data_IF_548726885846
#
_entry.id   IF_548726885846
#
_cell.length_a   1.000
_cell.length_b   1.000
_cell.length_c   1.000
_cell.angle_alpha   90.00
_cell.angle_beta   90.00
_cell.angle_gamma   90.00
#
_symmetry.space_group_name_H-M   'P 1'
#
loop_
_entity.id
_entity.type
_entity.pdbx_description
1 polymer ?
#
# COMPACT_ATOMS: atom_id res chain seq x y z
N UNK A 1 -53.82 48.61 39.17
CA UNK A 1 -53.61 48.17 37.59
C UNK A 1 -52.10 47.82 37.97
N UNK A 2 -51.64 46.30 37.87
CA UNK A 2 -49.65 46.35 37.41
C UNK A 2 -49.84 45.37 36.83
N UNK A 3 -49.41 45.58 35.36
CA UNK A 3 -48.91 44.40 34.51
C UNK A 3 -47.59 44.35 34.87
N UNK A 4 -46.92 42.62 35.18
CA UNK A 4 -45.61 41.67 34.93
C UNK A 4 -44.93 42.79 34.34
N UNK A 5 -43.72 42.71 34.37
CA UNK A 5 -42.39 43.08 34.24
C UNK A 5 -41.21 42.08 34.43
N UNK A 6 -41.77 40.63 34.59
CA UNK A 6 -40.70 39.47 35.56
C UNK A 6 -40.24 38.56 34.16
N UNK A 7 -40.31 38.90 32.89
CA UNK A 7 -40.17 37.77 31.84
C UNK A 7 -39.00 37.91 31.37
N UNK A 8 -38.48 38.78 31.48
CA UNK A 8 -36.87 39.63 30.31
C UNK A 8 -35.84 38.78 31.08
N UNK A 9 -36.02 38.46 32.36
CA UNK A 9 -34.14 38.30 33.33
C UNK A 9 -34.06 36.66 33.29
N UNK A 10 -34.74 35.91 32.39
CA UNK A 10 -34.15 34.46 32.32
C UNK A 10 -33.77 34.11 31.62
N UNK A 11 -33.94 34.77 30.17
CA UNK A 11 -33.57 34.36 28.84
C UNK A 11 -32.26 34.44 28.88
N UNK A 12 -31.06 35.25 29.43
CA UNK A 12 -29.72 35.16 29.31
C UNK A 12 -28.77 34.39 30.01
N UNK A 13 -29.29 33.65 30.92
CA UNK A 13 -28.65 32.57 31.61
C UNK A 13 -28.17 31.55 31.04
N UNK A 14 -29.09 31.63 30.01
CA UNK A 14 -29.19 29.89 29.11
C UNK A 14 -27.75 30.21 28.24
N UNK A 15 -26.65 31.18 28.12
CA UNK A 15 -25.99 31.16 27.04
C UNK A 15 -24.80 30.43 27.83
N UNK A 16 -24.78 29.77 28.86
CA UNK A 16 -23.18 29.63 29.99
C UNK A 16 -23.16 28.24 30.21
N UNK A 17 -23.72 27.03 29.06
CA UNK A 17 -23.35 25.78 28.59
C UNK A 17 -22.73 25.19 27.33
N UNK A 18 -21.51 24.69 28.08
CA UNK A 18 -20.61 23.79 26.99
C UNK A 18 -20.00 24.32 25.60
N UNK A 19 -19.04 25.39 25.38
CA UNK A 19 -18.41 25.28 24.76
C UNK A 19 -17.95 23.43 24.45
N UNK A 20 -18.31 22.54 24.25
CA UNK A 20 -17.96 21.37 23.99
C UNK A 20 -16.18 21.80 22.66
N UNK A 21 -15.43 22.30 23.24
CA UNK A 21 -14.37 22.35 22.23
C UNK A 21 -13.52 20.67 21.93
N UNK A 22 -14.42 19.94 20.93
CA UNK A 22 -13.84 18.93 20.42
C UNK A 22 -12.23 18.90 20.56
N UNK A 23 -11.15 19.67 20.90
CA UNK A 23 -10.12 18.65 21.05
C UNK A 23 -10.16 17.46 20.75
N UNK A 24 -10.54 16.90 19.77
CA UNK A 24 -10.22 15.96 19.33
C UNK A 24 -8.90 15.64 19.53
N UNK A 25 -8.45 15.45 20.35
CA UNK A 25 -6.90 15.23 20.48
C UNK A 25 -6.38 13.73 19.85
N UNK A 26 -5.92 14.11 18.81
CA UNK A 26 -5.44 13.37 17.38
C UNK A 26 -4.52 12.70 18.07
N UNK A 27 -4.44 11.43 18.58
CA UNK A 27 -3.73 10.42 18.67
C UNK A 27 -3.07 10.21 17.44
N UNK A 28 -1.75 10.43 17.62
CA UNK A 28 -0.89 10.21 16.36
C UNK A 28 -1.29 8.94 15.42
N UNK A 29 -1.85 9.10 14.26
CA UNK A 29 -2.19 8.23 12.99
C UNK A 29 -1.39 7.43 13.01
N UNK A 30 -0.98 5.86 13.32
CA UNK A 30 0.32 5.18 12.62
C UNK A 30 -0.51 4.81 11.51
N UNK A 31 0.59 5.40 10.53
CA UNK A 31 0.82 5.34 9.23
C UNK A 31 1.45 3.48 8.86
N UNK A 32 0.33 3.09 8.28
CA UNK A 32 1.33 1.76 8.02
C UNK A 32 1.23 1.84 6.25
N UNK A 33 2.10 1.56 5.47
CA UNK A 33 2.48 1.67 4.29
C UNK A 33 2.51 0.12 3.90
N UNK A 34 1.62 -0.40 3.03
CA UNK A 34 1.81 -1.47 2.42
C UNK A 34 2.12 -1.41 1.18
N UNK A 35 3.49 -2.28 1.13
CA UNK A 35 4.87 -1.94 0.03
C UNK A 35 4.53 -3.52 -0.98
N UNK A 36 3.80 -4.75 -0.52
CA UNK A 36 3.41 -5.64 -1.14
C UNK A 36 2.85 -5.70 -1.89
N UNK A 37 2.83 -6.37 -2.85
CA UNK A 37 1.66 -7.00 -4.04
C UNK A 37 0.77 -8.01 -3.73
N UNK A 38 -0.38 -7.58 -3.54
CA UNK A 38 -1.67 -8.78 -3.58
C UNK A 38 -1.51 -9.32 -4.69
N UNK A 39 -2.12 -11.33 -4.16
CA UNK A 39 -2.56 -12.21 -5.60
C UNK A 39 -3.66 -12.26 -5.95
N UNK A 40 -3.87 -12.46 -6.86
CA UNK A 40 -5.11 -12.79 -7.23
C UNK A 40 -6.05 -13.85 -6.98
N UNK A 41 -5.33 -15.12 -7.33
CA UNK A 41 -5.47 -16.28 -6.83
C UNK A 41 -4.19 -17.06 -5.61
N UNK A 42 -4.19 -18.02 -5.47
CA UNK A 42 -2.95 -18.44 -4.42
C UNK A 42 -2.26 -19.21 -5.73
N UNK A 43 -0.89 -18.72 -5.67
CA UNK A 43 0.26 -18.56 -6.82
C UNK A 43 0.03 -17.81 -7.95
N UNK A 44 -1.28 -16.76 -8.32
CA UNK A 44 -1.07 -16.21 -9.35
C UNK A 44 -1.24 -14.82 -8.85
N UNK A 45 -0.42 -14.01 -9.72
CA UNK A 45 0.14 -12.98 -9.43
C UNK A 45 -0.41 -11.97 -11.10
N UNK A 46 -0.85 -10.68 -11.19
CA UNK A 46 -1.28 -9.89 -11.90
C UNK A 46 -0.82 -8.32 -11.62
N UNK A 47 0.53 -8.44 -12.25
CA UNK A 47 0.83 -6.67 -11.75
C UNK A 47 1.25 -5.58 -12.99
N UNK A 48 0.99 -4.61 -12.77
CA UNK A 48 1.53 -3.39 -13.52
C UNK A 48 3.05 -3.03 -13.30
N UNK A 49 3.93 -3.54 -14.16
CA UNK A 49 5.05 -3.66 -14.14
C UNK A 49 5.52 -2.43 -14.73
N UNK A 50 4.90 -1.40 -14.95
CA UNK A 50 4.73 -0.37 -15.28
C UNK A 50 4.36 1.34 -13.71
N UNK A 51 4.18 0.38 -12.30
CA UNK A 51 4.00 1.02 -11.33
C UNK A 51 5.32 1.31 -10.64
N UNK A 52 5.52 2.61 -10.32
CA UNK A 52 6.44 2.48 -9.50
C UNK A 52 6.69 1.90 -8.17
N UNK A 53 7.80 0.89 -7.92
CA UNK A 53 7.97 0.17 -6.77
C UNK A 53 9.31 0.66 -5.72
N UNK A 54 8.79 0.77 -4.00
CA UNK A 54 10.21 0.99 -3.15
C UNK A 54 10.09 -0.37 -2.78
N UNK A 55 11.76 -0.47 -2.75
CA UNK A 55 12.60 0.69 -2.22
C UNK A 55 13.40 1.55 -3.69
N UNK A 56 13.20 0.54 -4.35
CA UNK A 56 14.09 0.86 -5.62
C UNK A 56 13.05 0.63 -6.80
N UNK A 57 12.77 1.61 -7.86
CA UNK A 57 12.57 0.45 -9.50
C UNK A 57 13.49 -0.25 -9.60
N UNK A 58 12.54 -1.65 -10.32
CA UNK A 58 13.53 -2.73 -10.97
C UNK A 58 14.23 -2.44 -12.20
N UNK A 59 15.79 -2.13 -12.52
CA UNK A 59 16.30 -2.16 -12.99
C UNK A 59 16.69 -3.55 -14.42
N UNK A 60 15.63 -4.53 -14.53
CA UNK A 60 15.18 -5.38 -15.79
C UNK A 60 14.35 -6.29 -15.00
N UNK A 61 13.77 -7.40 -15.00
CA UNK A 61 12.98 -8.61 -15.35
C UNK A 61 13.39 -9.62 -14.07
N UNK A 62 14.30 -9.82 -14.01
CA UNK A 62 15.01 -10.36 -12.63
C UNK A 62 15.02 -9.81 -11.09
N UNK A 63 15.56 -8.53 -11.38
CA UNK A 63 15.08 -8.02 -10.07
C UNK A 63 13.45 -7.43 -9.76
N UNK A 64 12.57 -7.35 -11.28
CA UNK A 64 11.04 -6.94 -11.00
C UNK A 64 10.54 -7.95 -10.39
N UNK A 65 11.04 -9.76 -10.82
CA UNK A 65 10.37 -11.17 -10.35
C UNK A 65 10.77 -10.99 -8.81
N UNK A 66 11.85 -10.45 -8.09
CA UNK A 66 12.63 -10.63 -6.96
C UNK A 66 11.17 -10.41 -5.89
N UNK A 67 10.75 -9.24 -6.15
CA UNK A 67 9.47 -8.80 -5.26
C UNK A 67 8.49 -9.57 -5.51
N UNK A 68 8.54 -10.12 -6.02
CA UNK A 68 7.24 -11.51 -5.81
C UNK A 68 7.06 -12.58 -5.29
N UNK A 69 6.38 -13.19 -4.59
CA UNK A 69 6.46 -13.83 -3.57
C UNK A 69 6.73 -14.95 -4.02
N UNK A 70 7.97 -16.03 -3.30
CA UNK A 70 8.25 -17.24 -4.05
C UNK A 70 9.16 -16.97 -5.15
N UNK A 71 9.72 -16.15 -5.77
CA UNK A 71 10.72 -15.58 -6.57
C UNK A 71 11.87 -15.27 -5.70
N UNK A 72 13.08 -15.51 -6.00
CA UNK A 72 14.02 -15.27 -6.04
C UNK A 72 14.88 -15.30 -6.92
N UNK A 73 16.30 -14.66 -6.78
CA UNK A 73 17.21 -14.16 -8.01
C UNK A 73 18.60 -14.68 -7.86
N UNK A 74 19.54 -15.72 -8.60
CA UNK A 74 20.49 -15.46 -9.29
C UNK A 74 21.63 -14.48 -9.32
N UNK A 75 22.73 -14.40 -8.03
CA UNK A 75 23.31 -13.23 -8.17
C UNK A 75 24.20 -13.18 -9.55
N UNK A 76 24.00 -12.11 -10.11
CA UNK A 76 24.97 -12.33 -11.58
C UNK A 76 25.65 -10.67 -10.95
N UNK A 77 25.52 -10.11 -10.49
CA UNK A 77 26.38 -8.96 -10.28
C UNK A 77 25.14 -7.67 -9.94
N UNK A 78 24.93 -7.08 -10.17
CA UNK A 78 23.99 -5.68 -10.29
C UNK A 78 22.86 -5.59 -10.84
N UNK A 79 22.32 -6.17 -12.09
CA UNK A 79 21.70 -6.54 -13.20
C UNK A 79 21.54 -8.11 -13.44
N UNK A 80 20.67 -8.18 -14.70
CA UNK A 80 20.65 -9.13 -15.24
C UNK A 80 20.71 -10.91 -14.70
N UNK A 81 20.24 -10.66 -13.49
CA UNK A 81 20.60 -11.67 -12.27
C UNK A 81 19.19 -13.02 -13.16
N UNK A 82 19.73 -13.95 -12.90
CA UNK A 82 18.62 -15.13 -13.35
C UNK A 82 17.66 -15.37 -12.51
N UNK A 83 16.31 -15.36 -12.43
CA UNK A 83 15.14 -16.09 -11.37
C UNK A 83 14.61 -16.70 -11.20
N UNK A 84 14.79 -17.43 -9.99
CA UNK A 84 14.28 -18.81 -9.47
C UNK A 84 13.25 -18.52 -9.09
N UNK A 85 12.09 -19.61 -9.40
CA UNK A 85 10.72 -19.32 -8.73
C UNK A 85 10.66 -21.10 -7.63
N UNK A 86 10.90 -20.84 -6.12
CA UNK A 86 10.72 -21.86 -5.60
C UNK A 86 11.69 -23.00 -5.40
N UNK A 87 13.09 -22.11 -5.87
CA UNK A 87 14.30 -22.82 -5.75
C UNK A 87 14.44 -23.48 -7.55
N UNK A 88 13.24 -23.43 -8.35
CA UNK A 88 13.59 -23.66 -9.43
C UNK A 88 13.89 -22.44 -10.79
N UNK A 89 14.46 -22.69 -11.42
CA UNK A 89 15.41 -22.13 -12.49
C UNK A 89 16.03 -22.45 -13.44
N UNK A 90 16.45 -21.54 -14.65
CA UNK A 90 16.75 -22.14 -15.69
C UNK A 90 15.68 -22.95 -16.62
N UNK A 91 15.74 -23.85 -16.89
CA UNK A 91 14.92 -24.60 -17.97
C UNK A 91 13.79 -25.32 -17.35
N UNK A 92 13.43 -24.73 -15.98
CA UNK A 92 12.49 -24.92 -15.15
C UNK A 92 11.14 -23.97 -15.04
N UNK A 93 12.24 -23.41 -15.28
CA UNK A 93 11.12 -21.91 -15.29
C UNK A 93 10.64 -21.44 -16.85
N UNK A 94 9.91 -21.35 -16.85
CA UNK A 94 9.31 -20.98 -18.95
C UNK A 94 9.19 -18.95 -18.51
N UNK A 95 9.51 -18.51 -18.94
CA UNK A 95 9.32 -17.18 -19.17
C UNK A 95 8.62 -16.59 -20.69
N UNK A 96 7.30 -16.12 -20.30
CA UNK A 96 6.97 -16.04 -21.96
C UNK A 96 6.92 -14.70 -22.10
N UNK A 97 6.82 -14.16 -23.28
CA UNK A 97 6.87 -12.46 -23.45
C UNK A 97 5.92 -12.47 -24.74
N UNK A 98 5.01 -11.57 -24.79
CA UNK A 98 4.09 -11.76 -25.98
C UNK A 98 3.55 -13.19 -26.58
N UNK A 99 3.45 -14.03 -25.90
CA UNK A 99 2.93 -15.27 -26.65
C UNK A 99 4.20 -16.00 -26.85
N UNK A 100 5.70 -15.50 -27.24
CA UNK A 100 7.19 -16.29 -27.35
C UNK A 100 7.69 -16.83 -26.02
N UNK A 101 8.36 -17.95 -26.12
CA UNK A 101 9.05 -18.26 -24.91
C UNK A 101 10.75 -17.50 -24.90
N UNK A 102 10.90 -17.00 -23.96
CA UNK A 102 11.90 -16.60 -23.58
C UNK A 102 12.94 -17.75 -23.58
N UNK A 103 14.00 -17.46 -24.53
CA UNK A 103 14.88 -18.66 -24.49
C UNK A 103 16.50 -18.47 -23.10
N UNK A 104 16.39 -18.95 -22.32
CA UNK A 104 17.74 -18.71 -21.49
C UNK A 104 18.84 -19.14 -21.90
N UNK A 105 20.17 -18.20 -21.97
CA UNK A 105 21.33 -18.79 -22.08
C UNK A 105 22.52 -19.21 -21.78
#
# INVERSE_FOLDING_TARGET
MKKSVCCIAVLSSFSAIAQDANESTQQPEEHITIIGDSMLSPSVYELNAKQPRQPLPAHDGGDFLKTITGFSATRKGGASSDPMFRGMGASRLTIVNDGQMLQGG
#
